data_IF_241667921086
#
_entry.id   IF_241667921086
#
_cell.length_a   1.000
_cell.length_b   1.000
_cell.length_c   1.000
_cell.angle_alpha   90.00
_cell.angle_beta   90.00
_cell.angle_gamma   90.00
#
_symmetry.space_group_name_H-M   'P 1'
#
loop_
_entity.id
_entity.type
_entity.pdbx_description
1 polymer ?
#
# COMPACT_ATOMS: atom_id res chain seq x y z
N UNK A 1 11.94 0.87 2.14
CA UNK A 1 11.97 2.39 2.51
C UNK A 1 11.84 3.29 1.08
N UNK A 2 12.80 2.79 0.07
CA UNK A 2 12.74 3.83 -0.89
C UNK A 2 11.47 3.39 -1.76
N UNK A 3 11.01 2.14 -2.25
CA UNK A 3 9.78 1.73 -2.72
C UNK A 3 8.31 2.97 -2.14
N UNK A 4 8.56 3.02 -0.72
CA UNK A 4 7.75 3.76 -0.18
C UNK A 4 8.27 5.07 -0.29
N UNK A 5 9.00 6.13 -0.47
CA UNK A 5 9.27 7.45 -0.44
C UNK A 5 9.33 7.82 -1.83
N UNK A 6 9.07 7.00 -3.17
CA UNK A 6 9.21 7.09 -4.39
C UNK A 6 7.83 7.27 -4.89
N UNK A 7 7.09 6.26 -4.02
CA UNK A 7 5.72 6.06 -4.39
C UNK A 7 4.34 6.53 -3.55
N UNK A 8 4.88 7.13 -2.88
CA UNK A 8 4.45 8.55 -2.02
C UNK A 8 4.16 9.70 -2.79
N UNK A 9 5.67 9.72 -3.67
CA UNK A 9 5.62 10.71 -4.07
C UNK A 9 5.03 11.26 -5.27
N UNK A 10 4.39 12.00 -5.85
CA UNK A 10 4.05 12.30 -7.34
C UNK A 10 4.88 12.27 -8.29
N UNK A 11 5.89 13.44 -8.10
CA UNK A 11 6.72 13.71 -8.88
C UNK A 11 7.70 12.18 -9.36
N UNK A 12 8.25 11.70 -8.64
CA UNK A 12 9.10 10.44 -8.51
C UNK A 12 7.95 9.38 -9.19
N UNK A 13 6.82 9.40 -8.35
CA UNK A 13 6.28 8.09 -9.14
C UNK A 13 5.71 8.37 -10.40
N UNK A 14 5.64 9.11 -10.69
CA UNK A 14 5.47 9.50 -12.22
C UNK A 14 7.03 9.69 -13.25
N UNK A 15 7.87 9.46 -12.58
CA UNK A 15 9.00 9.96 -13.49
C UNK A 15 9.93 8.21 -13.59
N UNK A 16 9.55 7.59 -12.34
CA UNK A 16 9.74 6.30 -11.99
C UNK A 16 8.62 5.17 -12.40
N UNK A 17 7.79 5.16 -12.73
CA UNK A 17 6.72 4.93 -13.23
C UNK A 17 6.53 3.52 -13.89
N UNK A 18 7.96 3.23 -14.88
CA UNK A 18 8.18 2.11 -15.87
C UNK A 18 9.36 1.25 -15.18
N UNK A 19 9.49 1.79 -14.04
CA UNK A 19 11.29 1.29 -12.96
C UNK A 19 10.70 0.31 -12.43
N UNK A 20 11.14 -1.07 -12.37
CA UNK A 20 11.00 -2.39 -10.96
C UNK A 20 12.53 -1.90 -9.90
N UNK A 21 11.50 -1.52 -9.01
CA UNK A 21 12.61 -1.69 -7.64
C UNK A 21 12.77 -3.00 -6.95
N UNK A 22 13.84 -3.27 -7.22
CA UNK A 22 14.32 -4.65 -6.67
C UNK A 22 14.17 -4.53 -5.56
N UNK A 23 13.72 -6.08 -4.17
CA UNK A 23 13.51 -5.94 -3.17
C UNK A 23 12.67 -4.69 -2.33
N UNK A 24 11.53 -3.44 -3.35
CA UNK A 24 11.12 -2.91 -2.79
C UNK A 24 9.41 -3.15 -2.38
N UNK A 25 9.18 -4.21 -2.58
CA UNK A 25 7.48 -4.11 -2.02
C UNK A 25 6.55 -3.45 -3.22
N UNK A 26 5.46 -3.39 -2.62
CA UNK A 26 4.40 -2.85 -3.00
C UNK A 26 3.61 -1.71 -2.07
N UNK A 27 2.85 -1.05 -2.18
CA UNK A 27 2.48 -0.28 -1.37
C UNK A 27 0.61 -1.01 -0.84
N UNK A 28 0.45 -0.78 -0.10
CA UNK A 28 -0.63 -1.92 0.59
C UNK A 28 -1.83 -0.70 0.88
N UNK A 29 -2.59 -1.29 -0.75
CA UNK A 29 -3.75 -1.17 -1.04
C UNK A 29 -5.11 -1.89 -1.05
N UNK A 30 -6.00 -2.32 -0.28
CA UNK A 30 -6.84 -2.89 -0.83
C UNK A 30 -8.35 -2.33 -1.14
N UNK A 31 -8.72 -2.63 -2.20
CA UNK A 31 -10.17 -2.25 -2.40
C UNK A 31 -10.98 -2.15 -1.68
N UNK A 32 -11.84 -1.65 -2.05
CA UNK A 32 -13.14 -1.84 -0.72
C UNK A 32 -14.32 -2.87 -1.14
N UNK A 33 -14.16 -3.08 -1.98
CA UNK A 33 -14.96 -4.36 -2.83
C UNK A 33 -15.02 -5.48 -2.18
N UNK A 34 -13.33 -5.79 -2.04
CA UNK A 34 -12.76 -7.35 -1.33
C UNK A 34 -12.61 -6.90 -0.08
N UNK A 35 -13.28 -5.77 1.14
CA UNK A 35 -13.17 -5.93 2.51
C UNK A 35 -14.49 -6.93 2.13
N UNK A 36 -14.41 -7.60 3.49
CA UNK A 36 -15.74 -8.70 3.81
C UNK A 36 -16.90 -7.04 4.12
N UNK A 37 -18.23 -7.66 3.61
CA UNK A 37 -19.33 -6.87 3.56
C UNK A 37 -19.34 -7.01 5.23
N UNK A 38 -19.97 -5.45 6.13
CA UNK A 38 -20.03 -5.22 7.11
C UNK A 38 -20.51 -6.66 7.97
N UNK A 39 -20.51 -7.45 8.49
CA UNK A 39 -20.98 -8.13 9.70
C UNK A 39 -20.45 -7.55 10.98
N UNK A 40 -21.31 -6.71 11.63
CA UNK A 40 -20.61 -6.13 13.02
C UNK A 40 -20.20 -7.43 13.89
N UNK A 41 -18.57 -6.93 14.48
CA UNK A 41 -17.96 -7.50 15.72
C UNK A 41 -17.21 -8.31 14.69
N UNK A 42 -15.76 -7.71 14.78
CA UNK A 42 -14.66 -8.01 15.82
C UNK A 42 -13.27 -7.49 15.49
N UNK A 43 -13.05 -6.51 17.07
CA UNK A 43 -11.97 -5.75 17.67
C UNK A 43 -10.57 -6.33 17.23
N UNK A 44 -9.95 -4.89 16.86
CA UNK A 44 -8.62 -4.68 17.53
C UNK A 44 -7.54 -6.08 17.57
N UNK A 45 -6.17 -6.08 16.84
CA UNK A 45 -5.09 -6.50 17.75
C UNK A 45 -4.51 -6.26 16.10
N UNK A 46 -2.82 -5.94 16.71
CA UNK A 46 -2.32 -4.72 17.46
C UNK A 46 -1.45 -4.20 16.82
N UNK A 47 -1.40 -2.92 17.54
CA UNK A 47 0.19 -2.24 17.25
C UNK A 47 1.50 -3.07 18.27
N UNK A 48 2.22 -3.41 17.45
CA UNK A 48 4.06 -3.52 18.07
C UNK A 48 4.93 -3.82 17.33
#
# INVERSE_FOLDING_TARGET
HLQLAVRNDEELNKLLGGVTIAQGGVLPNIQSVLLPKKTESSKAAKSK
#
